data_IF_691359047656
#
_entry.id   IF_691359047656
#
_cell.length_a   1.000
_cell.length_b   1.000
_cell.length_c   1.000
_cell.angle_alpha   90.00
_cell.angle_beta   90.00
_cell.angle_gamma   90.00
#
_symmetry.space_group_name_H-M   'P 1'
#
loop_
_entity.id
_entity.type
_entity.pdbx_description
1 polymer ?
#
# COMPACT_ATOMS: atom_id res chain seq x y z
N UNK A 1 0.78 5.05 9.31
CA UNK A 1 -0.41 5.17 8.11
C UNK A 1 -1.23 5.90 8.89
N UNK A 2 -1.49 5.91 10.44
CA UNK A 2 -2.29 6.87 11.63
C UNK A 2 -2.01 8.42 11.06
N UNK A 3 -0.69 8.76 11.19
CA UNK A 3 -0.78 10.16 10.86
C UNK A 3 -0.96 10.22 9.92
N UNK A 4 -1.13 9.82 8.90
CA UNK A 4 -1.77 9.95 7.27
C UNK A 4 -3.33 9.98 7.54
N UNK A 5 -3.56 9.21 7.94
CA UNK A 5 -5.52 8.58 8.09
C UNK A 5 -5.97 10.12 9.08
N UNK A 6 -5.10 10.49 10.15
CA UNK A 6 -5.55 11.41 10.98
C UNK A 6 -5.82 13.07 10.20
N UNK A 7 -5.00 13.07 9.35
CA UNK A 7 -4.79 14.17 8.37
C UNK A 7 -6.06 14.08 7.30
N UNK A 8 -6.89 12.96 7.01
CA UNK A 8 -7.94 12.77 6.28
C UNK A 8 -7.18 12.33 4.96
N UNK A 9 -6.13 11.50 4.99
CA UNK A 9 -5.49 10.94 3.88
C UNK A 9 -5.52 9.52 3.75
N UNK A 10 -6.29 9.14 2.43
CA UNK A 10 -6.27 7.94 1.97
C UNK A 10 -4.92 7.04 1.10
N UNK A 11 -3.89 6.74 1.41
CA UNK A 11 -3.15 5.70 1.01
C UNK A 11 -3.65 4.82 -0.16
N UNK A 12 -2.76 4.30 -0.65
CA UNK A 12 -3.05 2.94 -1.34
C UNK A 12 -1.86 1.99 -0.92
N UNK A 13 -1.18 0.67 -0.67
CA UNK A 13 -0.46 -0.42 -0.09
C UNK A 13 0.16 -1.04 -1.49
N UNK A 14 1.08 -0.83 -1.89
CA UNK A 14 1.77 -0.85 -3.55
C UNK A 14 3.29 -1.73 -3.13
N UNK A 15 3.22 -2.89 -3.73
CA UNK A 15 4.30 -3.49 -3.98
C UNK A 15 5.42 -2.49 -5.36
N UNK A 16 6.65 -1.63 -4.76
CA UNK A 16 7.18 -1.04 -5.59
C UNK A 16 7.57 -2.35 -6.55
N UNK A 17 7.59 -1.84 -8.24
CA UNK A 17 7.95 -2.45 -9.15
C UNK A 17 9.52 -2.79 -9.75
N UNK A 18 9.89 -3.53 -9.15
CA UNK A 18 11.31 -3.69 -9.32
C UNK A 18 11.70 -4.63 -10.70
N UNK A 19 13.04 -3.51 -11.65
CA UNK A 19 12.91 -4.06 -12.75
C UNK A 19 14.98 -3.75 -12.82
N UNK A 20 15.54 -3.83 -14.33
CA UNK A 20 17.04 -3.82 -14.66
C UNK A 20 16.99 -1.95 -14.35
N UNK A 21 16.53 -1.41 -14.53
CA UNK A 21 16.51 0.17 -14.36
C UNK A 21 16.51 0.78 -13.27
N UNK A 22 16.14 0.26 -12.15
CA UNK A 22 15.81 0.66 -10.66
C UNK A 22 16.95 -0.25 -9.60
N UNK A 23 16.66 -1.35 -10.27
CA UNK A 23 17.15 -2.52 -9.07
C UNK A 23 18.91 -2.18 -8.06
N UNK A 24 20.00 -1.45 -9.37
CA UNK A 24 20.99 -1.19 -8.84
C UNK A 24 20.37 0.01 -7.75
N UNK A 25 19.95 0.76 -7.90
CA UNK A 25 19.67 2.17 -7.31
C UNK A 25 19.13 1.57 -5.86
N UNK A 26 17.79 0.77 -5.80
CA UNK A 26 17.03 0.13 -4.86
C UNK A 26 18.42 -0.87 -4.08
N UNK A 27 18.73 -1.61 -4.44
CA UNK A 27 19.82 -2.35 -3.50
C UNK A 27 20.80 -1.37 -3.21
N UNK A 28 21.86 -0.55 -4.08
CA UNK A 28 22.74 0.50 -3.15
C UNK A 28 21.66 1.41 -2.53
N UNK A 29 20.52 1.52 -1.90
CA UNK A 29 20.02 2.27 -0.84
C UNK A 29 19.66 1.67 -0.24
N UNK A 30 19.05 0.05 0.13
CA UNK A 30 19.01 -0.32 1.25
C UNK A 30 20.06 -1.37 1.82
N UNK A 31 21.29 -1.68 0.84
CA UNK A 31 22.62 -1.80 1.25
C UNK A 31 22.54 -3.16 1.31
N UNK A 32 21.70 -4.34 0.51
CA UNK A 32 21.27 -5.37 0.84
C UNK A 32 20.25 -5.74 -1.03
N UNK A 33 20.38 -7.16 -1.01
CA UNK A 33 19.72 -7.61 -2.19
C UNK A 33 18.40 -7.02 -2.20
N UNK A 34 17.42 -6.91 -3.33
CA UNK A 34 15.80 -6.40 -3.35
C UNK A 34 15.81 -8.02 -3.30
N UNK A 35 14.99 -8.69 -2.18
CA UNK A 35 13.98 -10.20 -2.28
C UNK A 35 12.67 -8.97 -3.12
N UNK A 36 12.09 -10.40 -3.13
CA UNK A 36 10.52 -10.38 -3.73
C UNK A 36 9.88 -10.23 -2.62
N UNK A 37 8.90 -9.71 -2.39
CA UNK A 37 8.01 -8.91 -1.37
C UNK A 37 7.28 -10.22 -0.94
N UNK A 38 7.32 -10.79 -0.11
CA UNK A 38 6.31 -11.77 0.31
C UNK A 38 4.90 -11.55 0.38
N UNK A 39 3.97 -12.20 -0.10
CA UNK A 39 2.47 -11.87 -0.06
C UNK A 39 1.87 -11.23 1.53
N UNK A 40 1.94 -12.44 2.49
CA UNK A 40 2.16 -12.25 3.93
C UNK A 40 2.11 -11.04 4.07
N UNK A 41 3.31 -10.69 3.96
CA UNK A 41 3.77 -8.74 4.43
C UNK A 41 2.97 -7.91 3.85
N UNK A 42 2.35 -8.21 2.04
CA UNK A 42 1.55 -6.94 1.60
C UNK A 42 0.28 -7.42 2.67
N UNK A 43 -0.32 -8.24 2.33
CA UNK A 43 -1.44 -8.77 3.24
C UNK A 43 -1.20 -7.54 4.15
N UNK A 44 -0.29 -7.97 5.50
CA UNK A 44 -0.21 -7.70 6.44
C UNK A 44 -0.50 -5.85 6.47
N UNK A 45 0.27 -5.57 5.67
CA UNK A 45 0.09 -3.86 5.35
C UNK A 45 -1.14 -3.02 4.96
N UNK A 46 -1.62 -3.84 4.12
CA UNK A 46 -3.20 -3.53 4.12
C UNK A 46 -4.26 -3.76 5.12
N UNK A 47 -4.02 -5.00 5.75
CA UNK A 47 -4.81 -4.85 6.91
C UNK A 47 -4.45 -3.58 8.05
N UNK A 48 -3.51 -3.41 8.41
CA UNK A 48 -2.71 -2.27 9.28
C UNK A 48 -3.15 -0.64 8.50
N UNK A 49 -3.31 -0.53 7.50
CA UNK A 49 -3.66 0.46 6.59
C UNK A 49 -5.25 0.86 6.99
N UNK A 50 -5.90 -0.90 6.64
CA UNK A 50 -7.77 -0.51 7.01
C UNK A 50 -7.94 -0.40 8.19
N UNK A 51 -7.07 -0.39 9.32
CA UNK A 51 -7.44 -0.58 10.86
C UNK A 51 -7.01 1.12 11.54
N UNK A 52 -6.39 1.72 10.61
CA UNK A 52 -5.77 2.77 10.85
C UNK A 52 -7.00 4.04 10.03
N UNK A 53 -7.38 3.49 8.79
CA UNK A 53 -8.51 4.55 8.38
C UNK A 53 -9.70 3.84 8.91
N UNK A 54 -10.24 2.71 9.56
CA UNK A 54 -11.45 3.07 10.17
C UNK A 54 -10.97 3.53 11.76
N UNK A 55 -9.90 3.84 12.17
CA UNK A 55 -9.93 4.34 13.41
C UNK A 55 -9.92 6.22 13.15
N UNK A 56 -9.72 6.42 12.30
CA UNK A 56 -9.98 7.95 12.14
C UNK A 56 -11.70 8.18 10.96
N UNK A 57 -12.50 7.16 10.99
CA UNK A 57 -13.61 7.03 10.27
C UNK A 57 -13.61 7.17 9.02
N UNK A 58 -12.25 6.88 7.90
CA UNK A 58 -11.92 6.76 6.77
C UNK A 58 -12.38 5.71 6.41
N UNK A 59 -13.13 5.72 4.98
CA UNK A 59 -13.64 4.43 4.08
C UNK A 59 -12.98 4.25 2.90
N UNK A 60 -12.36 3.54 2.25
CA UNK A 60 -11.39 3.55 1.29
C UNK A 60 -12.45 3.18 0.28
N UNK A 61 -13.20 1.84 0.40
CA UNK A 61 -14.31 1.07 -0.05
C UNK A 61 -15.16 1.85 -1.24
N UNK A 62 -15.66 3.07 -0.89
CA UNK A 62 -16.38 4.37 -1.32
C UNK A 62 -15.93 4.95 -2.38
N UNK A 63 -14.68 5.41 -2.28
CA UNK A 63 -13.94 6.53 -2.66
C UNK A 63 -14.03 5.87 -4.75
N UNK A 64 -14.97 6.82 -5.33
CA UNK A 64 -14.80 6.36 -6.62
C UNK A 64 -13.96 6.93 -7.91
N UNK A 65 -12.57 7.57 -6.81
CA UNK A 65 -11.45 8.25 -7.65
C UNK A 65 -10.48 7.37 -7.94
N UNK A 66 -10.21 6.98 -8.82
CA UNK A 66 -8.92 6.05 -9.93
C UNK A 66 -8.28 4.84 -9.52
N UNK A 67 -7.27 4.80 -8.57
CA UNK A 67 -7.24 3.28 -8.24
C UNK A 67 -7.21 2.72 -7.43
N UNK A 68 -8.18 3.59 -6.54
CA UNK A 68 -9.30 3.08 -5.11
C UNK A 68 -10.84 2.30 -5.89
N UNK A 69 -10.94 2.87 -7.00
CA UNK A 69 -12.01 1.90 -8.38
C UNK A 69 -11.70 1.49 -9.01
N UNK A 70 -10.12 1.36 -9.51
CA UNK A 70 -10.11 0.18 -10.32
C UNK A 70 -9.92 -1.01 -9.90
N UNK A 71 -9.55 -0.86 -8.96
CA UNK A 71 -8.84 -2.50 -8.54
C UNK A 71 -7.98 -3.49 -8.61
N UNK A 72 -7.21 -3.15 -10.06
CA UNK A 72 -5.87 -3.78 -11.08
C UNK A 72 -4.56 -3.77 -10.17
N UNK A 73 -4.21 -2.69 -9.84
CA UNK A 73 -2.78 -2.57 -8.78
C UNK A 73 -2.87 -2.54 -7.93
N UNK A 74 -3.42 -2.40 -6.65
CA UNK A 74 -3.59 -1.99 -5.05
C UNK A 74 -4.57 -3.04 -5.04
N UNK A 75 -4.04 -3.33 -3.79
CA UNK A 75 -4.65 -3.75 -2.61
C UNK A 75 -6.05 -3.20 -1.80
N UNK A 76 -7.30 -2.87 -1.69
CA UNK A 76 -8.12 -2.05 -1.56
C UNK A 76 -8.37 -2.25 0.07
N UNK A 77 -8.24 -1.46 0.80
CA UNK A 77 -8.26 -1.53 2.25
C UNK A 77 -10.03 -1.45 2.46
N UNK A 78 -10.93 -2.52 2.64
CA UNK A 78 -12.07 -2.32 3.03
C UNK A 78 -12.93 -2.90 1.89
N UNK A 79 -12.39 -3.66 0.68
CA UNK A 79 -13.08 -4.35 -0.65
C UNK A 79 -12.03 -5.92 -0.56
N UNK A 80 -11.09 -5.79 -0.18
CA UNK A 80 -10.05 -6.69 -0.61
C UNK A 80 -9.70 -7.38 1.22
N UNK A 81 -9.73 -6.50 2.04
CA UNK A 81 -9.20 -7.02 3.29
C UNK A 81 -10.01 -5.92 4.49
#
# INVERSE_FOLDING_TARGET
MDRLAAMGVVPSVRAVRVNEGNRADLERALGHPVEPVPVDRHLAMARILHAALKRHALDAGELETMCHKCGCCDLEPGQDV
#
